data_IF_780693644421
#
_entry.id   IF_780693644421
#
_cell.length_a   1.000
_cell.length_b   1.000
_cell.length_c   1.000
_cell.angle_alpha   90.00
_cell.angle_beta   90.00
_cell.angle_gamma   90.00
#
_symmetry.space_group_name_H-M   'P 1'
#
loop_
_entity.id
_entity.type
_entity.pdbx_description
1 polymer ?
#
# COMPACT_ATOMS: atom_id res chain seq x y z
N UNK A 1 20.32 -20.34 9.31
CA UNK A 1 20.51 -19.57 7.54
C UNK A 1 20.24 -17.88 7.37
N UNK A 2 18.96 -17.93 6.86
CA UNK A 2 18.91 -16.21 6.41
C UNK A 2 18.72 -15.30 8.16
N UNK A 3 18.62 -15.79 9.20
CA UNK A 3 18.92 -15.34 10.53
C UNK A 3 20.17 -14.48 10.43
N UNK A 4 21.28 -16.12 10.14
CA UNK A 4 22.88 -15.30 10.45
C UNK A 4 23.04 -14.33 8.82
N UNK A 5 22.32 -14.30 7.39
CA UNK A 5 22.88 -13.24 6.50
C UNK A 5 22.26 -12.32 7.26
N UNK A 6 21.27 -11.86 7.90
CA UNK A 6 20.66 -10.39 8.32
C UNK A 6 21.41 -10.67 9.25
N UNK A 7 21.75 -11.00 10.30
CA UNK A 7 22.54 -10.34 11.51
C UNK A 7 24.27 -9.87 10.80
N UNK A 8 24.66 -10.68 9.57
CA UNK A 8 26.06 -10.25 9.10
C UNK A 8 25.36 -8.83 8.48
N UNK A 9 24.48 -8.78 7.76
CA UNK A 9 23.71 -7.58 7.33
C UNK A 9 23.85 -6.25 8.00
N UNK A 10 23.77 -5.96 9.28
CA UNK A 10 23.90 -5.70 10.66
C UNK A 10 22.56 -5.73 11.29
N UNK A 11 21.98 -6.62 11.06
CA UNK A 11 20.40 -6.97 11.56
C UNK A 11 19.19 -6.28 10.95
N UNK A 12 18.26 -6.90 11.46
CA UNK A 12 17.02 -6.64 10.52
C UNK A 12 16.23 -5.18 10.69
N UNK A 13 16.41 -4.33 11.18
CA UNK A 13 16.54 -2.90 11.60
C UNK A 13 17.14 -1.98 9.81
N UNK A 14 18.00 -2.27 10.00
CA UNK A 14 19.12 -2.09 8.39
C UNK A 14 18.06 -2.92 7.54
N UNK A 15 17.83 -4.22 7.63
CA UNK A 15 17.62 -5.12 6.43
C UNK A 15 16.28 -4.67 5.70
N UNK A 16 15.71 -4.29 6.44
CA UNK A 16 14.10 -3.65 6.60
C UNK A 16 14.05 -1.92 5.79
N UNK A 17 14.95 -1.56 6.25
CA UNK A 17 15.04 -0.29 5.77
C UNK A 17 15.89 0.17 4.14
N UNK A 18 16.57 -1.21 4.05
CA UNK A 18 17.44 -1.57 2.27
C UNK A 18 16.04 -2.27 2.03
N UNK A 19 15.06 -2.81 2.18
CA UNK A 19 13.58 -3.41 1.82
C UNK A 19 14.05 -4.55 0.83
N UNK A 20 14.97 -5.47 1.37
CA UNK A 20 15.37 -6.69 0.93
C UNK A 20 14.47 -7.82 1.79
N UNK A 21 13.61 -7.54 3.06
CA UNK A 21 12.73 -8.90 3.74
C UNK A 21 11.56 -8.30 2.63
N UNK A 22 10.86 -7.48 2.59
CA UNK A 22 9.42 -6.82 1.64
C UNK A 22 9.75 -7.56 -0.15
N UNK A 23 10.87 -7.00 -0.47
CA UNK A 23 11.14 -8.04 -2.07
C UNK A 23 11.07 -9.58 -2.08
N UNK A 24 11.76 -10.22 -0.61
CA UNK A 24 11.34 -11.89 -1.19
C UNK A 24 10.30 -12.51 -0.52
N UNK A 25 9.08 -11.45 0.06
CA UNK A 25 8.00 -11.51 0.40
C UNK A 25 7.21 -11.51 -0.83
N UNK A 26 7.93 -10.45 -1.30
CA UNK A 26 6.87 -10.03 -2.75
C UNK A 26 7.14 -11.50 -4.16
N UNK A 27 8.42 -11.65 -3.86
CA UNK A 27 8.70 -12.62 -4.57
C UNK A 27 7.91 -13.87 -4.35
N UNK A 28 8.02 -14.45 -2.95
CA UNK A 28 6.79 -15.68 -2.60
C UNK A 28 5.51 -15.42 -3.00
N UNK A 29 5.21 -14.29 -2.96
CA UNK A 29 3.84 -13.73 -3.29
C UNK A 29 3.08 -14.03 -5.25
N UNK A 30 4.04 -13.55 -5.62
CA UNK A 30 4.54 -13.72 -6.97
C UNK A 30 4.26 -15.02 -7.64
N UNK A 31 4.96 -15.96 -7.47
CA UNK A 31 5.25 -17.37 -7.56
C UNK A 31 4.07 -17.98 -6.63
N UNK A 32 3.70 -17.81 -5.45
CA UNK A 32 2.64 -18.37 -5.18
C UNK A 32 1.32 -17.77 -6.13
N UNK A 33 1.17 -16.84 -6.79
CA UNK A 33 -0.27 -16.57 -7.32
C UNK A 33 -0.14 -17.15 -9.28
N UNK A 34 1.15 -17.35 -9.05
CA UNK A 34 1.44 -18.51 -10.41
C UNK A 34 1.20 -19.43 -10.59
N UNK A 35 1.29 -20.60 -9.11
CA UNK A 35 1.02 -21.43 -9.12
C UNK A 35 -0.64 -21.81 -8.64
N UNK A 36 -1.58 -20.95 -8.44
CA UNK A 36 -2.58 -21.03 -8.44
C UNK A 36 -3.22 -20.94 -9.78
N UNK A 37 -2.58 -19.04 -10.20
CA UNK A 37 -3.35 -19.45 -11.66
C UNK A 37 -3.00 -19.95 -12.63
N UNK A 38 -1.98 -21.10 -13.02
CA UNK A 38 -1.62 -22.10 -13.63
C UNK A 38 -2.40 -23.19 -13.30
N UNK A 39 -3.04 -23.44 -11.84
CA UNK A 39 -3.79 -24.70 -11.35
C UNK A 39 -2.69 -25.67 -10.50
N UNK A 40 -1.98 -25.57 -10.57
CA UNK A 40 -0.54 -26.26 -9.63
C UNK A 40 -1.10 -25.94 -8.16
N UNK A 41 -1.51 -24.95 -8.03
CA UNK A 41 -1.73 -25.18 -6.47
C UNK A 41 -3.88 -24.72 -6.32
N UNK A 42 -4.37 -25.65 -5.63
CA UNK A 42 -5.62 -26.02 -6.18
C UNK A 42 -6.26 -25.19 -5.25
N UNK A 43 -7.35 -24.42 -5.14
CA UNK A 43 -7.92 -23.91 -4.05
C UNK A 43 -9.99 -24.50 -4.60
N UNK A 44 -9.95 -25.31 -3.87
CA UNK A 44 -11.49 -25.66 -3.77
C UNK A 44 -12.66 -24.28 -4.20
N UNK A 45 -13.85 -24.37 -4.61
CA UNK A 45 -14.28 -23.36 -5.48
C UNK A 45 -13.94 -22.11 -6.29
N UNK A 46 -12.73 -21.91 -6.69
CA UNK A 46 -11.74 -21.03 -6.78
C UNK A 46 -11.35 -21.44 -8.57
N UNK A 47 -10.31 -22.29 -8.48
CA UNK A 47 -9.31 -22.46 -9.60
C UNK A 47 -10.02 -23.79 -10.04
N UNK A 48 -10.77 -24.70 -9.07
CA UNK A 48 -10.97 -26.15 -9.60
C UNK A 48 -12.03 -26.21 -8.58
N UNK A 49 -13.44 -27.13 -9.46
CA UNK A 49 -14.19 -27.54 -8.41
C UNK A 49 -15.08 -25.96 -8.26
N UNK A 50 -15.51 -25.46 -9.44
CA UNK A 50 -16.45 -23.87 -9.22
C UNK A 50 -17.88 -24.54 -9.21
N UNK A 51 -18.90 -23.61 -8.33
CA UNK A 51 -20.16 -23.97 -8.58
C UNK A 51 -20.36 -23.19 -9.94
N UNK A 52 -21.63 -23.92 -10.60
CA UNK A 52 -22.06 -22.91 -11.36
C UNK A 52 -22.57 -21.64 -11.31
N UNK A 53 -23.55 -21.70 -10.15
CA UNK A 53 -24.17 -20.39 -9.75
C UNK A 53 -23.36 -20.12 -8.25
N UNK A 54 -22.93 -19.25 -7.54
CA UNK A 54 -22.36 -18.37 -6.17
C UNK A 54 -24.08 -17.95 -5.88
N UNK A 55 -23.88 -18.25 -4.36
CA UNK A 55 -25.16 -17.75 -3.42
C UNK A 55 -24.58 -16.00 -3.32
N UNK A 56 -25.16 -15.24 -3.32
CA UNK A 56 -24.99 -13.98 -2.95
C UNK A 56 -24.94 -13.64 -1.15
N UNK A 57 -23.93 -13.15 -0.35
CA UNK A 57 -23.51 -13.11 1.15
C UNK A 57 -23.90 -11.50 1.06
N UNK A 58 -24.91 -11.07 1.25
CA UNK A 58 -25.41 -9.77 2.30
C UNK A 58 -23.51 -9.10 3.19
N UNK A 59 -22.68 -8.50 2.49
CA UNK A 59 -21.80 -7.74 2.99
C UNK A 59 -22.55 -6.41 3.70
N UNK A 60 -21.80 -6.39 5.07
CA UNK A 60 -21.92 -5.43 6.27
C UNK A 60 -21.47 -4.14 4.89
N UNK A 61 -21.63 -3.13 4.51
CA UNK A 61 -21.50 -1.85 4.24
C UNK A 61 -21.22 -0.91 5.56
N UNK A 62 -20.53 -0.29 5.79
CA UNK A 62 -20.53 0.49 6.74
C UNK A 62 -20.50 2.11 6.10
N UNK A 63 -21.85 2.90 6.94
CA UNK A 63 -22.05 4.26 6.33
C UNK A 63 -21.18 5.20 6.83
N UNK A 64 -19.81 5.43 5.80
CA UNK A 64 -18.63 6.59 6.22
C UNK A 64 -19.17 8.18 6.82
N UNK A 65 -20.59 8.56 5.97
CA UNK A 65 -20.77 9.63 5.84
C UNK A 65 -21.70 10.27 7.08
N UNK A 66 -22.26 9.18 7.45
CA UNK A 66 -23.17 9.40 9.50
C UNK A 66 -21.91 9.39 10.38
N UNK A 67 -20.57 8.16 9.98
CA UNK A 67 -19.48 8.44 11.37
C UNK A 67 -18.12 9.21 10.95
N UNK A 68 -18.04 9.72 9.80
CA UNK A 68 -17.69 11.45 9.60
C UNK A 68 -18.18 12.49 9.81
N UNK A 69 -19.23 12.48 10.21
CA UNK A 69 -20.13 13.84 10.71
C UNK A 69 -20.11 14.00 12.31
N UNK A 70 -20.65 12.64 12.57
CA UNK A 70 -20.12 12.52 14.07
C UNK A 70 -19.17 12.85 15.13
N UNK A 71 -18.14 12.33 13.98
CA UNK A 71 -16.70 12.73 14.48
C UNK A 71 -16.13 14.06 14.49
N UNK A 72 -16.42 14.11 13.40
CA UNK A 72 -16.52 15.96 13.18
C UNK A 72 -16.59 17.15 13.85
N UNK A 73 -18.51 16.24 14.68
CA UNK A 73 -18.93 17.20 15.55
C UNK A 73 -18.02 17.16 16.82
N UNK A 74 -17.64 15.73 17.18
CA UNK A 74 -17.42 15.57 18.86
C UNK A 74 -15.77 16.22 18.59
N UNK A 75 -15.22 16.58 17.81
CA UNK A 75 -13.82 16.95 17.71
C UNK A 75 -13.90 18.53 17.72
N UNK A 76 -14.99 19.13 16.72
CA UNK A 76 -15.28 20.43 17.50
C UNK A 76 -15.48 20.76 18.88
N UNK A 77 -16.32 20.20 19.11
CA UNK A 77 -16.85 20.14 21.00
C UNK A 77 -15.59 20.24 21.63
N UNK A 78 -14.79 19.06 21.06
CA UNK A 78 -13.45 18.98 22.40
C UNK A 78 -12.57 19.85 22.17
N UNK A 79 -12.66 20.41 20.95
CA UNK A 79 -11.42 21.94 20.78
C UNK A 79 -12.19 22.93 21.37
N UNK A 80 -13.78 23.25 21.19
CA UNK A 80 -14.03 24.57 21.90
C UNK A 80 -13.57 24.50 23.57
N UNK A 81 -14.47 23.51 24.28
CA UNK A 81 -14.10 22.93 25.64
C UNK A 81 -12.76 22.84 26.52
N UNK A 82 -11.69 22.62 25.20
CA UNK A 82 -9.76 22.42 26.41
C UNK A 82 -9.48 23.77 26.63
N UNK A 83 -9.07 23.47 27.71
CA UNK A 83 -7.53 24.12 27.81
C UNK A 83 -6.47 24.44 26.77
N UNK A 84 -6.58 25.31 26.00
CA UNK A 84 -5.96 25.61 24.70
C UNK A 84 -4.58 25.78 24.98
N UNK A 85 -4.16 26.53 26.03
CA UNK A 85 -2.80 27.12 26.65
C UNK A 85 -2.20 25.65 26.98
N UNK A 86 -3.10 24.65 27.97
CA UNK A 86 -2.64 23.48 28.32
C UNK A 86 -1.78 23.07 27.08
N UNK A 87 -3.09 22.45 26.39
CA UNK A 87 -2.89 21.74 24.91
C UNK A 87 -1.61 21.81 24.10
N UNK A 88 -1.27 23.35 24.14
CA UNK A 88 -0.39 23.99 23.41
C UNK A 88 1.23 23.51 23.89
N UNK A 89 0.90 23.74 25.08
CA UNK A 89 1.96 23.69 26.25
C UNK A 89 2.51 21.92 26.20
N UNK A 90 1.97 21.15 25.96
CA UNK A 90 1.83 19.70 25.78
C UNK A 90 2.73 19.42 24.60
N UNK A 91 1.37 19.66 23.34
CA UNK A 91 2.21 19.41 21.93
C UNK A 91 3.63 20.13 22.34
N UNK A 92 4.05 21.24 22.40
CA UNK A 92 5.28 21.85 22.06
C UNK A 92 6.43 21.04 23.00
N UNK A 93 6.10 20.55 24.40
CA UNK A 93 6.86 19.56 25.27
C UNK A 93 7.02 17.91 24.19
N UNK A 94 6.08 17.57 23.60
CA UNK A 94 6.40 16.29 22.75
C UNK A 94 7.25 16.88 21.42
N UNK A 95 7.07 17.79 20.66
CA UNK A 95 8.16 18.74 19.96
C UNK A 95 9.61 18.05 20.49
N UNK A 96 9.59 19.14 21.38
CA UNK A 96 11.55 19.12 22.42
C UNK A 96 11.70 17.97 22.75
N UNK A 97 10.64 17.36 22.71
CA UNK A 97 11.72 15.87 23.41
C UNK A 97 11.62 14.98 22.38
N UNK A 98 11.29 15.20 21.27
CA UNK A 98 11.74 14.53 20.02
C UNK A 98 12.14 14.82 19.50
N UNK A 99 13.11 16.42 19.35
CA UNK A 99 14.15 17.03 19.29
C UNK A 99 15.39 16.77 19.70
N UNK A 100 14.82 16.90 20.77
CA UNK A 100 16.58 16.71 22.22
C UNK A 100 16.70 15.21 22.47
N UNK A 101 15.89 14.32 22.34
CA UNK A 101 15.71 13.17 22.89
C UNK A 101 16.15 12.92 24.52
N UNK A 102 15.47 14.00 25.03
CA UNK A 102 15.31 13.90 26.45
C UNK A 102 13.99 14.04 26.95
N UNK A 103 13.80 13.50 28.06
CA UNK A 103 12.06 13.00 28.83
C UNK A 103 11.69 10.91 27.68
N UNK A 104 10.44 10.95 27.69
CA UNK A 104 9.35 10.28 27.35
C UNK A 104 8.37 10.60 26.75
N UNK A 105 8.71 10.05 25.46
CA UNK A 105 7.52 10.48 24.60
C UNK A 105 5.86 9.76 24.82
N UNK A 106 6.16 8.50 25.33
CA UNK A 106 4.53 8.00 26.21
C UNK A 106 4.68 8.92 27.08
N UNK A 107 5.10 9.09 28.28
CA UNK A 107 4.23 10.10 29.01
C UNK A 107 4.10 11.60 28.49
N UNK A 108 4.77 12.07 27.85
CA UNK A 108 4.07 13.31 27.38
C UNK A 108 3.15 12.78 26.52
N UNK A 109 2.66 12.05 25.76
CA UNK A 109 1.66 11.95 25.16
C UNK A 109 0.14 11.38 26.42
N UNK A 110 0.56 11.06 26.68
CA UNK A 110 -0.37 10.85 27.99
C UNK A 110 -0.84 12.22 28.92
N UNK A 111 -0.15 13.28 28.89
CA UNK A 111 -0.31 14.23 29.35
C UNK A 111 -0.97 15.10 28.32
N UNK A 112 -0.26 15.26 27.13
CA UNK A 112 -1.23 15.82 25.73
C UNK A 112 -2.44 15.40 25.77
N UNK A 113 -2.78 13.57 25.98
CA UNK A 113 -3.96 13.29 26.27
C UNK A 113 -5.08 13.38 26.79
N UNK A 114 -4.90 14.19 28.23
CA UNK A 114 -5.04 14.61 29.03
C UNK A 114 -5.62 15.83 29.27
N UNK A 115 -4.65 16.57 28.43
CA UNK A 115 -4.97 17.81 27.99
C UNK A 115 -6.02 17.80 26.89
N UNK A 116 -6.62 16.77 26.00
CA UNK A 116 -7.33 17.02 25.16
C UNK A 116 -6.94 17.43 23.44
N UNK A 117 -5.54 16.92 23.74
CA UNK A 117 -4.90 16.54 22.07
C UNK A 117 -5.25 15.36 21.64
N UNK A 118 -5.70 15.99 20.37
CA UNK A 118 -6.19 15.05 19.39
C UNK A 118 -4.97 13.98 19.01
N UNK A 119 -5.55 12.79 18.65
CA UNK A 119 -4.14 11.67 17.86
C UNK A 119 -3.29 12.58 16.89
N UNK A 120 -4.02 13.61 16.03
CA UNK A 120 -3.25 13.80 15.28
C UNK A 120 -2.52 14.76 15.42
N UNK A 121 -2.86 16.18 16.48
CA UNK A 121 -1.84 16.77 16.72
C UNK A 121 -0.94 16.35 17.60
N UNK A 122 -0.83 15.21 17.95
CA UNK A 122 0.09 14.20 19.08
C UNK A 122 1.37 13.66 17.90
N UNK A 123 0.67 13.16 16.72
CA UNK A 123 1.12 12.86 16.05
C UNK A 123 2.14 14.05 14.87
N UNK A 124 1.21 15.11 14.49
CA UNK A 124 1.98 16.11 13.81
C UNK A 124 2.64 17.20 14.66
N UNK A 125 3.10 17.06 15.78
CA UNK A 125 3.99 17.30 16.91
C UNK A 125 5.13 16.49 16.72
N UNK A 126 5.16 15.12 16.81
CA UNK A 126 6.24 14.81 16.58
C UNK A 126 6.79 14.74 14.77
N UNK A 127 5.98 14.50 13.81
CA UNK A 127 6.13 14.12 12.63
C UNK A 127 6.68 15.83 12.41
N UNK A 128 6.82 17.14 13.11
CA UNK A 128 7.89 18.36 13.13
C UNK A 128 9.43 17.89 12.68
N UNK A 129 9.71 16.93 13.54
CA UNK A 129 11.35 16.22 14.12
C UNK A 129 11.58 15.26 12.86
N UNK A 130 10.49 14.32 12.94
CA UNK A 130 10.76 12.82 12.76
C UNK A 130 10.65 13.03 11.07
N UNK A 131 9.61 13.51 10.22
CA UNK A 131 9.06 13.72 9.09
C UNK A 131 8.35 12.86 8.95
N UNK A 132 7.71 12.19 7.50
CA UNK A 132 7.29 10.65 7.36
C UNK A 132 8.39 10.24 6.32
N UNK A 133 7.85 8.95 7.01
CA UNK A 133 8.54 7.77 6.15
C UNK A 133 8.08 7.82 4.71
N UNK A 134 8.63 8.06 3.51
CA UNK A 134 8.86 7.51 2.15
C UNK A 134 8.99 6.35 1.85
N UNK A 135 8.67 5.16 1.44
CA UNK A 135 8.87 3.94 0.99
C UNK A 135 9.40 4.19 -0.64
N UNK A 136 10.74 3.74 -0.44
CA UNK A 136 11.74 3.57 -1.72
C UNK A 136 11.68 2.19 -2.23
N UNK A 137 10.20 1.30 -3.26
CA UNK A 137 10.30 0.33 -3.63
C UNK A 137 10.71 -0.23 -4.39
N UNK A 138 11.09 -1.43 -4.36
CA UNK A 138 12.10 -2.10 -5.46
C UNK A 138 10.86 -3.40 -6.09
N UNK A 139 10.75 -3.09 -6.87
CA UNK A 139 9.72 -4.42 -7.82
C UNK A 139 10.18 -5.38 -8.28
N UNK A 140 9.56 -6.68 -8.28
CA UNK A 140 10.17 -7.91 -8.53
C UNK A 140 9.51 -7.72 -9.81
N UNK A 141 10.67 -8.67 -10.57
CA UNK A 141 10.71 -9.10 -11.66
C UNK A 141 10.71 -10.58 -12.25
N UNK A 142 10.32 -10.98 -12.96
CA UNK A 142 9.76 -12.20 -14.13
C UNK A 142 10.07 -13.78 -13.16
N UNK A 143 9.78 -13.23 -11.68
CA UNK A 143 9.24 -14.44 -10.38
C UNK A 143 7.87 -15.43 -10.75
N UNK A 144 6.48 -14.58 -11.35
CA UNK A 144 5.65 -14.79 -12.14
C UNK A 144 5.64 -15.78 -12.92
N UNK A 145 6.30 -15.01 -13.99
CA UNK A 145 6.71 -15.97 -15.33
C UNK A 145 7.31 -17.27 -15.16
N UNK A 146 8.38 -17.18 -14.48
CA UNK A 146 9.07 -18.39 -14.26
C UNK A 146 8.18 -19.54 -13.66
N UNK A 147 7.21 -19.04 -12.74
CA UNK A 147 6.88 -20.13 -11.99
C UNK A 147 6.08 -20.69 -12.49
N UNK A 148 4.98 -19.64 -13.56
CA UNK A 148 4.11 -20.38 -14.17
C UNK A 148 3.89 -21.42 -15.06
N UNK A 149 5.52 -21.05 -15.76
CA UNK A 149 5.92 -22.42 -16.98
C UNK A 149 5.46 -21.76 -17.90
N UNK A 150 5.69 -22.74 -18.20
CA UNK A 150 5.25 -23.05 -20.26
C UNK A 150 3.69 -23.35 -20.33
N UNK A 151 3.13 -21.83 -21.26
CA UNK A 151 1.71 -22.37 -21.00
C UNK A 151 1.08 -20.82 -22.36
N UNK A 152 0.16 -22.05 -22.78
CA UNK A 152 -0.29 -21.07 -24.45
C UNK A 152 -0.67 -20.04 -24.24
N UNK A 153 -1.51 -19.83 -22.76
CA UNK A 153 -2.09 -18.31 -22.37
C UNK A 153 -0.99 -17.58 -22.29
N UNK A 154 -0.06 -17.46 -21.39
CA UNK A 154 0.90 -16.73 -21.71
C UNK A 154 1.73 -16.62 -22.86
N UNK A 155 1.99 -17.47 -23.51
CA UNK A 155 2.26 -17.10 -24.98
C UNK A 155 1.64 -16.56 -25.97
N UNK A 156 0.03 -16.57 -25.67
CA UNK A 156 -0.87 -15.88 -26.60
C UNK A 156 -1.05 -14.13 -26.14
N UNK A 157 -0.70 -14.27 -24.50
CA UNK A 157 -0.97 -12.59 -23.81
C UNK A 157 0.58 -11.99 -24.26
N UNK A 158 1.37 -12.62 -24.64
CA UNK A 158 2.65 -11.87 -25.08
C UNK A 158 2.54 -11.61 -26.51
N UNK A 159 2.22 -12.28 -27.36
CA UNK A 159 2.09 -11.95 -28.62
C UNK A 159 0.83 -11.20 -28.66
N UNK A 160 -0.36 -10.87 -28.24
CA UNK A 160 -1.48 -9.34 -28.03
C UNK A 160 -0.49 -8.15 -27.90
N UNK A 161 0.58 -8.39 -26.92
CA UNK A 161 1.27 -7.49 -26.22
C UNK A 161 2.53 -7.04 -27.65
N UNK A 162 2.93 -7.63 -28.26
CA UNK A 162 4.15 -7.47 -29.06
C UNK A 162 2.69 -6.92 -30.77
N UNK A 163 1.61 -7.45 -30.71
CA UNK A 163 1.02 -6.87 -31.65
C UNK A 163 0.42 -5.41 -31.24
N UNK A 164 0.57 -4.99 -30.08
CA UNK A 164 0.07 -3.89 -29.82
C UNK A 164 1.21 -2.75 -30.17
N UNK A 165 2.41 -3.36 -29.78
CA UNK A 165 3.44 -2.17 -29.80
C UNK A 165 4.32 -2.26 -31.06
N UNK A 166 3.77 -3.27 -31.98
CA UNK A 166 4.00 -3.27 -33.22
C UNK A 166 3.21 -1.78 -34.12
N UNK A 167 1.89 -1.82 -33.27
CA UNK A 167 0.82 -0.74 -34.29
C UNK A 167 0.59 0.37 -33.59
N UNK A 168 0.79 0.55 -32.40
CA UNK A 168 1.05 1.31 -31.54
C UNK A 168 2.69 2.23 -31.29
N UNK A 169 3.64 1.58 -31.66
CA UNK A 169 4.74 2.13 -31.20
C UNK A 169 5.40 2.19 -29.97
N UNK A 170 4.68 1.79 -28.98
CA UNK A 170 5.19 1.78 -28.14
C UNK A 170 4.25 0.51 -26.82
N UNK A 171 4.73 0.02 -26.16
CA UNK A 171 4.21 -1.16 -25.29
C UNK A 171 3.01 -0.69 -24.15
N UNK A 172 2.03 -1.43 -23.90
CA UNK A 172 0.78 -0.66 -23.34
C UNK A 172 1.12 -0.59 -22.02
N UNK A 173 1.37 0.45 -21.49
CA UNK A 173 1.24 1.19 -20.13
C UNK A 173 0.06 1.55 -19.37
N UNK A 174 0.50 0.91 -18.25
CA UNK A 174 -0.57 0.96 -17.28
C UNK A 174 0.06 1.82 -15.47
N UNK A 175 -0.74 2.59 -15.31
CA UNK A 175 -0.63 2.64 -13.88
C UNK A 175 -1.06 2.09 -12.81
N UNK A 176 -0.38 0.95 -11.72
CA UNK A 176 -1.28 0.21 -11.06
C UNK A 176 -0.93 1.30 -9.59
N UNK A 177 -2.46 2.00 -9.58
CA UNK A 177 -2.57 2.95 -8.12
C UNK A 177 -3.30 2.62 -6.93
N UNK A 178 -2.65 3.26 -5.74
CA UNK A 178 -3.80 3.17 -4.59
C UNK A 178 -4.01 3.99 -4.19
N UNK A 179 -4.86 4.57 -3.51
CA UNK A 179 -6.02 5.75 -3.31
C UNK A 179 -6.28 5.27 -2.01
N UNK A 180 -6.25 6.80 -1.21
CA UNK A 180 -6.78 6.93 0.18
C UNK A 180 -5.55 6.37 0.82
N UNK A 181 -6.62 5.92 2.23
CA UNK A 181 -5.07 5.44 3.30
C UNK A 181 -5.38 3.30 3.27
N UNK A 182 -5.53 2.93 2.21
CA UNK A 182 -5.04 1.48 1.88
C UNK A 182 -4.02 1.15 1.93
N UNK A 183 -3.36 0.51 2.69
CA UNK A 183 -1.99 -0.34 2.55
C UNK A 183 -1.95 -1.83 1.95
N UNK A 184 -3.05 -2.01 1.50
CA UNK A 184 -3.08 -3.59 0.73
C UNK A 184 -2.17 -3.67 -0.47
N UNK A 185 -0.65 -3.69 -0.80
CA UNK A 185 -0.42 -3.71 -1.90
C UNK A 185 -0.05 -5.28 -2.47
N UNK A 186 -0.50 -6.07 -2.19
CA UNK A 186 -0.08 -7.31 -2.40
C UNK A 186 -1.00 -7.63 -3.62
N UNK A 187 -2.12 -7.76 -3.56
CA UNK A 187 -2.64 -7.69 -4.79
C UNK A 187 -1.68 -6.41 -6.09
N UNK A 188 -1.77 -5.52 -5.58
CA UNK A 188 -1.25 -4.64 -6.57
C UNK A 188 0.05 -4.99 -7.26
N UNK A 189 0.77 -5.36 -6.15
CA UNK A 189 2.36 -5.91 -6.79
C UNK A 189 2.34 -6.83 -7.45
N UNK A 190 1.78 -7.92 -7.36
CA UNK A 190 1.66 -9.08 -8.04
C UNK A 190 0.69 -9.00 -9.32
N UNK A 191 -0.18 -7.75 -9.60
CA UNK A 191 -0.52 -7.67 -11.29
C UNK A 191 0.54 -7.05 -11.72
N UNK A 192 1.24 -5.99 -11.07
CA UNK A 192 2.44 -4.91 -11.67
C UNK A 192 3.36 -6.51 -12.21
N UNK A 193 4.03 -7.02 -11.19
CA UNK A 193 5.08 -7.92 -11.76
C UNK A 193 4.85 -8.95 -13.01
N UNK A 194 3.69 -9.50 -12.65
CA UNK A 194 2.72 -9.96 -14.06
C UNK A 194 2.60 -9.58 -15.41
N UNK A 195 2.02 -8.21 -15.02
CA UNK A 195 1.81 -7.24 -16.35
C UNK A 195 3.45 -6.96 -17.44
N UNK A 196 3.96 -6.49 -16.39
CA UNK A 196 5.80 -6.51 -16.37
C UNK A 196 6.12 -7.93 -16.85
N UNK A 197 6.25 -8.58 -16.95
CA UNK A 197 6.57 -9.94 -17.11
C UNK A 197 6.03 -10.62 -18.49
N UNK A 198 4.83 -9.96 -18.95
CA UNK A 198 3.80 -10.32 -19.94
C UNK A 198 4.61 -9.05 -21.27
N UNK A 199 5.10 -7.55 -20.89
CA UNK A 199 5.58 -6.94 -21.47
C UNK A 199 5.03 -5.73 -21.37
N UNK A 200 4.28 -5.55 -20.74
CA UNK A 200 3.74 -3.85 -20.33
C UNK A 200 4.72 -3.12 -19.65
N UNK A 201 4.60 -1.99 -20.16
CA UNK A 201 5.53 -0.88 -19.34
C UNK A 201 4.18 -0.44 -17.83
N UNK A 202 5.17 -0.81 -16.63
CA UNK A 202 4.28 -1.11 -15.57
C UNK A 202 4.74 0.47 -14.65
N UNK A 203 3.80 0.92 -14.36
CA UNK A 203 4.27 2.34 -13.42
C UNK A 203 3.57 1.99 -12.18
N UNK A 204 4.14 1.68 -11.09
CA UNK A 204 3.12 1.66 -9.36
C UNK A 204 3.18 2.67 -8.71
N UNK A 205 2.22 3.53 -8.51
CA UNK A 205 2.09 4.63 -7.84
C UNK A 205 2.31 4.66 -5.96
N UNK A 206 2.79 5.63 -5.42
CA UNK A 206 2.77 5.41 -3.70
C UNK A 206 1.60 5.19 -3.37
N UNK A 207 1.82 4.87 -1.81
CA UNK A 207 0.64 4.68 -1.06
C UNK A 207 -0.10 5.75 -1.19
N UNK A 208 -0.81 5.95 -0.44
CA UNK A 208 -1.57 7.30 0.26
C UNK A 208 -1.99 8.73 -0.64
N UNK A 209 -1.66 8.55 -1.51
CA UNK A 209 -2.01 9.17 -3.16
C UNK A 209 -3.63 9.60 -2.79
N UNK A 210 -3.90 11.20 -2.98
CA UNK A 210 -4.92 11.43 -3.28
C UNK A 210 -5.72 10.66 -4.67
N UNK A 211 -7.13 11.21 -5.30
CA UNK A 211 -7.43 10.60 -6.94
C UNK A 211 -7.27 11.82 -7.32
N UNK A 212 -6.52 12.87 -7.02
CA UNK A 212 -5.95 13.96 -7.97
C UNK A 212 -4.61 13.54 -8.12
N UNK A 213 -3.82 13.30 -7.49
CA UNK A 213 -2.54 12.86 -7.22
C UNK A 213 -1.96 11.55 -7.99
N UNK A 214 -3.35 10.62 -8.40
CA UNK A 214 -3.20 9.36 -8.90
C UNK A 214 -3.30 10.14 -11.07
N UNK A 215 -4.54 10.80 -10.76
CA UNK A 215 -4.64 11.45 -12.09
C UNK A 215 -3.34 12.03 -12.56
N UNK A 216 -3.07 13.32 -12.10
CA UNK A 216 -1.41 14.11 -12.41
C UNK A 216 -0.74 12.80 -12.49
N UNK A 217 -0.55 11.75 -12.09
CA UNK A 217 0.95 10.86 -12.00
C UNK A 217 0.57 10.13 -13.74
N UNK A 218 -1.23 10.07 -13.71
CA UNK A 218 -1.41 9.14 -15.14
C UNK A 218 -1.24 10.33 -16.40
N UNK A 219 -1.27 11.36 -16.05
CA UNK A 219 -1.31 11.77 -17.12
C UNK A 219 0.33 12.28 -17.29
N UNK A 220 1.03 12.70 -16.14
CA UNK A 220 2.26 13.02 -16.48
C UNK A 220 3.17 11.84 -16.82
N UNK A 221 2.93 10.75 -16.87
CA UNK A 221 3.52 9.08 -17.25
C UNK A 221 2.96 8.91 -18.86
N UNK A 222 1.56 9.58 -19.28
CA UNK A 222 1.01 9.45 -20.59
C UNK A 222 0.99 7.78 -20.89
N UNK A 223 -0.13 7.68 -19.33
CA UNK A 223 -0.54 5.62 -18.72
C UNK A 223 -1.67 5.69 -19.99
N UNK A 224 -1.81 4.44 -20.50
CA UNK A 224 -2.97 4.11 -21.78
C UNK A 224 -3.99 3.80 -20.28
N UNK A 225 -3.71 3.31 -19.04
CA UNK A 225 -5.20 2.78 -18.38
C UNK A 225 -4.40 3.21 -16.83
N UNK A 226 -5.72 3.42 -16.20
CA UNK A 226 -5.21 3.62 -14.30
C UNK A 226 -5.92 2.08 -14.00
N UNK A 227 -5.08 1.59 -13.25
CA UNK A 227 -5.97 0.33 -12.73
C UNK A 227 -5.28 0.31 -11.36
N UNK A 228 -6.80 0.82 -10.50
CA UNK A 228 -7.02 0.84 -8.93
C UNK A 228 -7.30 -0.37 -8.34
N UNK A 229 -6.27 -0.16 -7.51
CA UNK A 229 -6.11 -1.90 -6.49
C UNK A 229 -6.70 -0.54 -5.08
N UNK A 230 -7.82 -1.65 -4.44
CA UNK A 230 -8.68 -1.20 -3.65
C UNK A 230 -8.99 -2.22 -2.77
N UNK A 231 -8.82 -2.32 -1.58
CA UNK A 231 -9.39 -3.60 -0.41
C UNK A 231 -9.95 -2.81 0.89
N UNK A 232 -9.95 -1.54 1.08
CA UNK A 232 -10.94 -1.06 1.87
C UNK A 232 -11.84 -0.06 1.82
N UNK A 233 -12.67 -0.81 0.89
CA UNK A 233 -14.18 -0.10 0.90
C UNK A 233 -13.95 1.08 0.62
N UNK A 234 -13.14 1.39 -0.18
CA UNK A 234 -13.19 3.40 -0.70
C UNK A 234 -13.88 3.29 -2.06
N UNK A 235 -14.89 2.19 -2.71
CA UNK A 235 -15.28 2.17 -3.95
C UNK A 235 -16.86 3.08 -3.91
#
# INVERSE_FOLDING_TARGET
KLINEIEEMGGMAKAVAEGIPKLHIEECAARRQARIDSGSEVIVGVNKYQLEKEETVEVLAIDNTSVRNKQIEKLTKVKACRDEVAAQKCLTALTECAATRQGNLLALAVEASRARCTVGEITDAMKKVFGEHRASDRMVSGAYRQEFGESDEITQAISRVNKFLEREGRRPRLLVAKMGQDGHDRGAKVIATGFADLGFDVDIGPLFQTPLEVAQQAVDADVHCVGVSTLAAGH
#
